data_IF_861022530051
#
_entry.id   IF_861022530051
#
_cell.length_a   1.000
_cell.length_b   1.000
_cell.length_c   1.000
_cell.angle_alpha   90.00
_cell.angle_beta   90.00
_cell.angle_gamma   90.00
#
_symmetry.space_group_name_H-M   'P 1'
#
loop_
_entity.id
_entity.type
_entity.pdbx_description
1 polymer ?
#
# COMPACT_ATOMS: atom_id res chain seq x y z
N UNK A 1 6.45 17.62 26.96
CA UNK A 1 6.22 17.34 25.83
C UNK A 1 5.43 15.77 25.42
N UNK A 2 4.09 15.37 25.26
CA UNK A 2 3.79 14.60 24.36
C UNK A 2 4.70 13.79 23.61
N UNK A 3 5.23 12.20 23.86
CA UNK A 3 6.05 11.73 22.79
C UNK A 3 5.09 11.45 22.06
N UNK A 4 5.37 11.56 20.79
CA UNK A 4 4.32 11.23 19.33
C UNK A 4 4.67 9.79 18.47
N UNK A 5 4.33 8.96 18.03
CA UNK A 5 4.25 7.93 17.34
C UNK A 5 3.42 8.43 16.03
N UNK A 6 4.20 8.36 14.92
CA UNK A 6 3.65 8.30 13.73
C UNK A 6 3.47 7.21 12.86
N UNK A 7 1.86 6.55 12.72
CA UNK A 7 1.43 5.65 12.32
C UNK A 7 1.48 5.50 10.74
N UNK A 8 1.83 4.58 10.26
CA UNK A 8 1.55 4.64 8.54
C UNK A 8 0.86 2.97 8.37
N UNK A 9 -0.55 2.93 8.17
CA UNK A 9 -0.97 2.17 7.50
C UNK A 9 -1.69 1.51 6.22
N UNK A 10 -1.24 0.80 5.26
CA UNK A 10 -1.29 0.53 4.10
C UNK A 10 -2.17 -0.54 4.10
N UNK A 11 -2.79 -0.74 2.69
CA UNK A 11 -3.17 -1.89 2.39
C UNK A 11 -2.41 -2.32 0.93
N UNK A 12 -1.81 -3.49 0.71
CA UNK A 12 -0.79 -3.74 -0.15
C UNK A 12 -1.71 -4.67 -0.81
N UNK A 13 -1.01 -4.98 -2.66
CA UNK A 13 -1.83 -6.07 -3.19
C UNK A 13 -0.27 -7.16 -3.71
N UNK A 14 -0.68 -8.13 -3.48
CA UNK A 14 0.42 -9.32 -3.84
C UNK A 14 0.10 -10.17 -5.18
N UNK A 15 0.24 -9.77 -6.24
CA UNK A 15 0.07 -10.50 -7.28
C UNK A 15 0.93 -10.87 -8.11
N UNK A 16 1.05 -12.16 -8.42
CA UNK A 16 2.27 -13.09 -8.75
C UNK A 16 1.49 -13.67 -9.95
N UNK A 17 2.31 -13.28 -11.28
CA UNK A 17 2.08 -13.92 -12.52
C UNK A 17 3.53 -14.68 -13.10
N UNK A 18 3.45 -16.03 -13.24
CA UNK A 18 4.76 -17.03 -13.44
C UNK A 18 6.20 -16.31 -12.65
N UNK A 19 5.54 -16.76 -11.47
CA UNK A 19 7.00 -16.74 -10.33
C UNK A 19 7.63 -15.33 -10.23
N UNK A 20 6.78 -14.31 -10.91
CA UNK A 20 6.92 -12.92 -10.96
C UNK A 20 5.92 -12.32 -9.79
N UNK A 21 6.88 -10.98 -9.33
CA UNK A 21 5.78 -9.46 -8.49
C UNK A 21 5.04 -8.66 -9.82
N UNK A 22 3.81 -8.54 -9.69
CA UNK A 22 3.49 -7.11 -10.88
C UNK A 22 3.64 -6.09 -9.44
N UNK A 23 4.34 -4.68 -9.98
CA UNK A 23 4.55 -3.97 -9.66
C UNK A 23 4.19 -2.91 -10.84
N UNK A 24 4.20 -1.46 -10.15
CA UNK A 24 3.82 -0.61 -10.72
C UNK A 24 4.46 0.89 -10.22
N UNK A 25 4.86 1.62 -11.23
CA UNK A 25 5.54 2.55 -11.25
C UNK A 25 4.29 4.10 -10.43
N UNK A 26 5.02 4.39 -8.98
CA UNK A 26 4.40 5.19 -8.21
C UNK A 26 3.96 6.51 -8.85
N UNK A 27 2.44 6.74 -8.77
CA UNK A 27 2.51 7.96 -9.35
C UNK A 27 3.02 9.34 -9.22
N UNK A 28 3.22 9.61 -7.64
CA UNK A 28 3.34 10.83 -7.71
C UNK A 28 4.98 11.17 -7.82
N UNK A 29 6.00 9.82 -7.29
CA UNK A 29 7.09 10.00 -7.75
C UNK A 29 7.60 10.25 -9.10
N UNK A 30 6.47 9.97 -9.85
CA UNK A 30 6.83 9.81 -11.48
C UNK A 30 6.05 11.61 -11.81
N UNK A 31 5.51 12.11 -11.11
CA UNK A 31 4.86 13.56 -11.50
C UNK A 31 5.99 14.21 -11.42
N UNK A 32 7.52 13.59 -10.39
CA UNK A 32 8.38 14.57 -9.73
C UNK A 32 9.75 14.07 -11.05
N UNK A 33 9.45 12.94 -11.96
CA UNK A 33 10.64 12.73 -12.94
C UNK A 33 11.15 11.30 -11.94
N UNK A 34 10.82 10.96 -10.74
CA UNK A 34 11.34 9.63 -10.29
C UNK A 34 10.46 8.20 -10.47
N UNK A 35 11.32 7.46 -11.04
CA UNK A 35 10.90 6.14 -11.86
C UNK A 35 11.20 5.27 -10.20
N UNK A 36 10.12 4.81 -9.71
CA UNK A 36 10.25 4.01 -8.57
C UNK A 36 9.04 3.08 -8.78
N UNK A 37 9.17 2.09 -8.77
CA UNK A 37 8.80 0.34 -8.53
C UNK A 37 7.61 0.53 -7.26
N UNK A 38 6.48 0.33 -6.97
CA UNK A 38 6.21 -0.35 -5.78
C UNK A 38 4.67 -1.03 -6.10
N UNK A 39 4.80 -1.80 -5.33
CA UNK A 39 3.10 -2.40 -5.20
C UNK A 39 2.11 -1.91 -5.44
N UNK A 40 1.21 -2.25 -6.08
CA UNK A 40 -0.46 -1.88 -6.06
C UNK A 40 -0.81 -1.59 -4.62
N UNK A 41 -1.34 -0.28 -4.44
CA UNK A 41 -2.03 -0.42 -2.99
C UNK A 41 -1.96 1.23 -2.17
N UNK A 42 -2.45 1.45 -1.33
CA UNK A 42 -2.47 2.69 -0.91
C UNK A 42 -2.56 2.41 0.86
N UNK A 43 -2.58 4.05 1.19
CA UNK A 43 -2.97 4.12 3.05
C UNK A 43 -4.53 3.55 3.28
N UNK A 44 -4.64 3.29 3.96
CA UNK A 44 -5.89 2.66 4.70
C UNK A 44 -6.59 3.78 4.98
N UNK A 45 -7.72 3.94 4.71
CA UNK A 45 -8.84 4.80 5.50
C UNK A 45 -9.66 4.75 6.32
N UNK A 46 -10.04 5.70 7.30
CA UNK A 46 -10.80 5.37 8.10
C UNK A 46 -12.16 6.07 7.87
N UNK A 47 -13.48 5.40 8.27
CA UNK A 47 -14.76 6.08 7.94
C UNK A 47 -15.12 6.83 9.21
N UNK A 48 -16.22 8.15 8.93
CA UNK A 48 -16.87 9.08 9.64
C UNK A 48 -16.68 8.34 10.73
N UNK A 49 -17.16 7.47 11.23
CA UNK A 49 -17.33 6.91 12.37
C UNK A 49 -16.35 6.56 13.32
N UNK A 50 -15.30 6.28 12.95
CA UNK A 50 -14.38 5.90 13.49
C UNK A 50 -13.06 7.46 14.34
N UNK A 51 -13.95 8.52 13.67
CA UNK A 51 -13.45 9.99 14.01
C UNK A 51 -13.49 10.08 15.60
N UNK A 52 -14.41 9.85 16.18
CA UNK A 52 -14.55 9.99 17.61
C UNK A 52 -13.52 10.09 18.04
N UNK A 53 -13.66 7.83 18.04
CA UNK A 53 -12.28 7.27 18.63
C UNK A 53 -11.24 8.00 18.46
N UNK A 54 -10.62 8.14 17.04
CA UNK A 54 -8.97 8.69 16.88
C UNK A 54 -9.03 10.10 17.13
N UNK A 55 -9.97 11.07 17.50
CA UNK A 55 -9.87 12.31 18.38
C UNK A 55 -9.51 12.07 19.67
N UNK A 56 -10.48 10.82 20.16
CA UNK A 56 -10.24 10.72 21.55
C UNK A 56 -8.39 10.47 22.22
N UNK A 57 -8.25 9.92 20.97
CA UNK A 57 -6.90 9.33 21.26
C UNK A 57 -5.40 10.29 20.79
N UNK A 58 -6.45 11.30 20.60
CA UNK A 58 -5.81 12.76 20.13
C UNK A 58 -4.91 12.39 18.97
N UNK A 59 -5.84 11.86 17.90
CA UNK A 59 -4.57 11.88 16.55
C UNK A 59 -4.92 12.86 15.60
N UNK A 60 -3.43 13.24 15.19
CA UNK A 60 -2.99 14.44 14.17
C UNK A 60 -2.88 13.69 12.78
N UNK A 61 -3.87 13.83 12.27
CA UNK A 61 -3.87 13.53 10.52
C UNK A 61 -2.99 14.21 9.32
N UNK A 62 -2.06 13.70 8.88
CA UNK A 62 -1.70 14.12 7.50
C UNK A 62 -2.19 14.52 6.61
N UNK A 63 -2.94 13.72 6.14
CA UNK A 63 -4.17 14.38 5.03
C UNK A 63 -5.93 13.35 5.03
N UNK A 64 -6.68 13.90 5.12
CA UNK A 64 -7.52 13.86 5.01
C UNK A 64 -8.31 12.59 6.41
N UNK A 65 -8.85 11.74 5.15
CA UNK A 65 -8.89 10.15 6.23
C UNK A 65 -7.87 9.20 5.72
N UNK A 66 -6.66 9.36 5.76
CA UNK A 66 -5.89 8.56 5.47
C UNK A 66 -5.59 7.76 6.86
N UNK A 67 -4.79 6.65 7.56
CA UNK A 67 -4.42 6.45 8.56
C UNK A 67 -2.68 6.69 8.46
N UNK A 68 -2.62 7.91 7.88
CA UNK A 68 -1.31 8.28 7.99
C UNK A 68 -1.51 9.19 9.04
N UNK A 69 -1.28 9.47 10.49
CA UNK A 69 -1.34 10.16 11.72
C UNK A 69 -0.60 9.60 12.57
N UNK A 70 -0.27 10.83 13.12
CA UNK A 70 0.42 10.83 14.41
C UNK A 70 -0.86 10.24 15.97
N UNK A 71 -0.17 9.76 17.19
CA UNK A 71 -0.76 9.65 18.26
C UNK A 71 0.16 9.67 19.19
N UNK A 72 -0.16 9.83 20.24
CA UNK A 72 0.69 9.76 21.75
C UNK A 72 0.64 8.17 21.84
N UNK A 73 2.67 8.02 22.22
CA UNK A 73 3.28 6.62 22.43
C UNK A 73 2.27 6.17 23.11
N UNK A 74 1.73 6.61 24.13
CA UNK A 74 1.61 5.28 25.46
C UNK A 74 -0.48 5.21 24.73
N UNK A 75 -0.68 6.33 23.89
CA UNK A 75 -1.89 5.75 23.30
C UNK A 75 -2.11 4.33 22.42
N UNK A 76 -0.84 4.05 22.04
CA UNK A 76 -0.41 2.56 20.76
C UNK A 76 -1.17 1.84 20.99
N UNK A 77 -1.58 0.81 21.87
CA UNK A 77 -2.20 -0.52 22.51
C UNK A 77 -3.82 -0.11 21.94
N UNK A 78 -4.09 1.02 22.54
CA UNK A 78 -5.33 1.44 22.32
C UNK A 78 -5.72 1.33 20.44
N UNK A 79 -4.69 1.89 20.32
CA UNK A 79 -4.96 2.16 18.59
C UNK A 79 -4.78 0.73 17.62
N UNK A 80 -4.16 -0.30 18.28
CA UNK A 80 -3.79 -1.63 17.80
C UNK A 80 -4.93 -2.23 17.87
N UNK A 81 -5.51 -2.22 19.19
CA UNK A 81 -6.79 -2.85 19.45
C UNK A 81 -8.15 -2.62 18.81
N UNK A 82 -8.04 -1.48 18.29
CA UNK A 82 -9.27 -0.76 17.72
C UNK A 82 -8.66 -0.83 15.99
N UNK A 83 -7.51 -1.03 15.84
CA UNK A 83 -7.20 -1.39 14.12
C UNK A 83 -7.47 -2.86 14.02
N UNK A 84 -7.21 -3.57 14.38
CA UNK A 84 -7.39 -5.23 14.72
C UNK A 84 -8.69 -6.03 14.87
N UNK A 85 -9.78 -4.91 15.46
CA UNK A 85 -11.34 -5.04 15.13
C UNK A 85 -11.35 -4.88 13.78
N UNK A 86 -11.00 -4.27 13.37
CA UNK A 86 -11.37 -4.08 11.51
C UNK A 86 -12.54 -3.44 11.52
N UNK A 87 -13.24 -2.39 11.97
CA UNK A 87 -14.51 -2.04 12.39
C UNK A 87 -14.00 -0.55 12.12
N UNK A 88 -15.04 0.34 11.09
CA UNK A 88 -15.02 1.79 10.61
C UNK A 88 -14.01 1.99 9.92
N UNK A 89 -13.22 1.19 9.20
CA UNK A 89 -12.38 1.71 8.23
C UNK A 89 -12.02 0.92 7.10
N UNK A 90 -11.20 1.18 6.04
CA UNK A 90 -10.88 0.20 5.01
C UNK A 90 -10.44 -0.82 5.53
N UNK A 91 -10.79 -2.06 4.99
CA UNK A 91 -10.94 -3.55 5.16
C UNK A 91 -10.44 -4.37 3.80
N UNK A 92 -10.47 -3.59 2.69
CA UNK A 92 -10.43 -4.33 1.31
C UNK A 92 -9.96 -3.39 0.51
N UNK A 93 -8.89 -4.18 -0.16
CA UNK A 93 -7.86 -3.37 -1.40
C UNK A 93 -8.41 -3.35 -2.33
N UNK A 94 -10.12 -3.43 -2.83
CA UNK A 94 -10.58 -3.09 -3.74
C UNK A 94 -10.78 -2.21 -4.39
N UNK A 95 -10.70 -0.60 -3.43
CA UNK A 95 -11.10 0.54 -4.06
C UNK A 95 -9.32 1.08 -4.87
N UNK A 96 -8.34 0.64 -4.30
CA UNK A 96 -6.94 0.99 -4.18
C UNK A 96 -6.67 0.27 -5.51
N UNK A 97 -6.94 -0.79 -5.66
CA UNK A 97 -6.94 -1.55 -7.41
C UNK A 97 -7.55 -0.67 -8.46
N UNK A 98 -8.86 -0.59 -8.20
CA UNK A 98 -9.59 -0.10 -9.26
C UNK A 98 -9.31 1.28 -9.00
N UNK A 99 -9.26 2.33 -8.50
CA UNK A 99 -8.24 3.59 -8.72
C UNK A 99 -6.92 3.05 -9.41
N UNK A 100 -5.91 2.67 -9.22
CA UNK A 100 -4.63 2.17 -10.13
C UNK A 100 -4.87 1.46 -11.38
N UNK A 101 -5.68 0.16 -11.36
CA UNK A 101 -5.56 -0.55 -12.19
C UNK A 101 -6.85 0.31 -13.35
N UNK A 102 -7.92 1.13 -13.22
CA UNK A 102 -8.98 1.62 -14.23
C UNK A 102 -8.55 2.85 -14.23
N UNK A 103 -8.19 4.07 -13.32
CA UNK A 103 -8.39 5.32 -13.19
C UNK A 103 -7.05 6.06 -13.45
N UNK A 104 -5.62 5.35 -12.93
CA UNK A 104 -4.46 5.55 -13.23
C UNK A 104 -4.11 4.83 -14.43
N UNK A 105 -4.00 3.47 -14.65
CA UNK A 105 -3.08 2.67 -15.56
C UNK A 105 -3.49 2.58 -16.44
N UNK A 106 -5.22 2.67 -16.55
CA UNK A 106 -5.88 2.33 -17.52
C UNK A 106 -5.91 0.58 -18.36
N UNK A 107 -5.21 -0.18 -17.58
CA UNK A 107 -5.12 -1.51 -17.26
C UNK A 107 -6.79 -2.16 -18.07
N UNK A 108 -7.41 -1.90 -17.37
CA UNK A 108 -9.12 -2.22 -17.45
C UNK A 108 -9.98 -0.90 -17.74
N UNK A 109 -10.93 -1.18 -18.42
CA UNK A 109 -12.20 0.12 -18.47
C UNK A 109 -12.85 -0.19 -17.56
N UNK A 110 -13.15 -1.08 -16.66
CA UNK A 110 -14.04 -1.18 -15.45
C UNK A 110 -13.08 -2.55 -14.86
N UNK A 111 -14.04 -2.13 -13.98
CA UNK A 111 -13.20 -3.09 -12.06
C UNK A 111 -14.71 -3.90 -11.78
N UNK A 112 -15.20 -4.72 -11.48
CA UNK A 112 -16.07 -5.42 -10.85
C UNK A 112 -15.61 -6.38 -9.64
N UNK A 113 -16.88 -6.57 -8.68
CA UNK A 113 -16.58 -7.57 -7.64
C UNK A 113 -16.12 -9.05 -7.68
N UNK A 114 -16.10 -9.12 -9.25
CA UNK A 114 -15.73 -10.66 -9.26
C UNK A 114 -14.27 -10.87 -10.20
N UNK A 115 -13.20 -9.37 -10.38
CA UNK A 115 -12.26 -9.60 -11.43
C UNK A 115 -11.04 -9.97 -10.34
N UNK A 116 -11.33 -10.68 -8.76
CA UNK A 116 -9.97 -11.23 -8.42
C UNK A 116 -10.98 -11.70 -7.44
N UNK A 117 -10.26 -12.49 -6.89
CA UNK A 117 -10.37 -13.72 -5.52
C UNK A 117 -9.47 -12.97 -4.71
N UNK A 118 -9.91 -13.20 -3.26
CA UNK A 118 -8.25 -12.71 -2.48
C UNK A 118 -8.23 -14.28 -1.91
N UNK A 119 -6.64 -14.69 -2.27
CA UNK A 119 -6.03 -15.70 -1.57
C UNK A 119 -6.08 -15.88 -0.07
N UNK A 120 -5.38 -14.75 -0.09
CA UNK A 120 -4.72 -14.93 1.55
C UNK A 120 -4.52 -12.63 1.87
N UNK A 121 -4.75 -13.01 3.41
CA UNK A 121 -4.52 -11.98 3.81
C UNK A 121 -3.88 -11.92 5.11
N UNK A 122 -2.59 -11.30 5.31
CA UNK A 122 -1.85 -10.87 6.21
C UNK A 122 -1.45 -9.57 6.80
N UNK A 123 -1.35 -9.50 7.99
CA UNK A 123 -0.94 -7.79 8.93
C UNK A 123 0.76 -7.93 8.67
N UNK A 124 1.83 -7.42 8.51
CA UNK A 124 3.37 -6.95 8.91
C UNK A 124 3.31 -5.85 9.39
N UNK A 125 3.69 -6.02 10.51
CA UNK A 125 4.13 -4.72 11.40
C UNK A 125 5.55 -4.47 11.72
N UNK A 126 6.46 -4.24 10.85
CA UNK A 126 7.97 -4.00 10.91
C UNK A 126 8.19 -3.27 12.39
N UNK A 127 9.61 -3.38 12.66
CA UNK A 127 10.11 -2.71 13.87
C UNK A 127 9.49 -0.74 13.63
N UNK A 128 9.56 -0.46 14.55
CA UNK A 128 9.30 0.88 14.60
C UNK A 128 11.13 1.73 14.16
N UNK A 129 10.95 2.70 13.23
CA UNK A 129 12.05 3.45 12.38
C UNK A 129 11.57 4.89 12.61
N UNK A 130 12.83 5.78 12.87
CA UNK A 130 13.32 7.40 12.31
C UNK A 130 12.23 7.62 11.27
N UNK A 131 11.38 8.34 11.49
CA UNK A 131 10.55 8.52 10.10
C UNK A 131 11.44 9.34 8.74
N UNK A 132 11.01 9.06 7.90
CA UNK A 132 11.46 9.42 6.47
C UNK A 132 10.51 10.53 5.95
N UNK A 133 9.32 10.58 6.97
CA UNK A 133 8.65 11.80 6.38
C UNK A 133 9.19 12.99 6.39
N UNK A 134 9.12 14.35 5.73
CA UNK A 134 8.93 15.31 5.85
C UNK A 134 7.98 16.19 6.58
N UNK A 135 8.64 17.11 7.33
CA UNK A 135 7.73 17.44 8.33
C UNK A 135 7.01 16.85 9.63
N UNK A 136 7.94 15.76 9.74
CA UNK A 136 7.73 14.71 10.80
C UNK A 136 8.99 14.87 11.45
N UNK A 137 9.84 15.25 11.39
CA UNK A 137 11.11 15.26 12.19
C UNK A 137 11.02 14.73 13.32
N UNK A 138 12.03 13.85 14.01
CA UNK A 138 11.76 13.55 15.07
C UNK A 138 11.74 12.45 15.73
N UNK A 139 10.18 12.13 15.18
CA UNK A 139 9.28 10.93 15.18
C UNK A 139 9.76 9.76 14.67
N UNK A 140 9.24 8.89 15.49
CA UNK A 140 9.70 7.14 15.25
C UNK A 140 8.12 6.88 14.44
N UNK A 141 8.52 6.54 12.83
CA UNK A 141 6.90 5.84 12.65
C UNK A 141 7.01 4.02 12.81
N UNK A 142 5.55 3.48 12.98
CA UNK A 142 5.29 2.60 12.67
C UNK A 142 4.28 2.20 11.70
N UNK A 143 4.79 1.40 10.47
CA UNK A 143 4.27 0.79 9.73
C UNK A 143 3.33 -0.71 10.34
N UNK A 144 2.44 -0.40 9.39
CA UNK A 144 1.29 -1.25 9.11
C UNK A 144 0.98 -1.87 7.93
N UNK A 145 1.35 -2.78 7.23
CA UNK A 145 0.98 -3.39 6.05
C UNK A 145 0.02 -4.57 6.29
N UNK A 146 -1.09 -4.41 5.56
CA UNK A 146 -2.15 -5.24 4.84
C UNK A 146 -1.97 -5.77 3.67
N UNK A 147 -1.34 -6.70 3.52
CA UNK A 147 -0.63 -7.65 2.50
C UNK A 147 -1.90 -8.79 1.78
N UNK A 148 -2.48 -8.16 0.83
CA UNK A 148 -3.92 -8.99 0.42
C UNK A 148 -2.90 -10.27 -0.98
N UNK A 149 -3.23 -10.74 -0.72
CA UNK A 149 -2.64 -12.07 -2.01
C UNK A 149 -3.83 -12.10 -2.60
N UNK A 150 -3.91 -11.71 -4.25
CA UNK A 150 -4.95 -11.59 -5.24
C UNK A 150 -4.64 -12.31 -6.48
N UNK A 151 -5.71 -13.29 -6.73
CA UNK A 151 -5.55 -14.31 -7.81
C UNK A 151 -6.94 -13.45 -8.68
N UNK A 152 -6.55 -12.57 -10.05
CA UNK A 152 -7.21 -12.31 -11.28
C UNK A 152 -8.39 -13.45 -11.62
N UNK A 153 -9.36 -13.07 -11.95
CA UNK A 153 -10.08 -13.89 -12.59
C UNK A 153 -9.19 -14.07 -14.44
N UNK A 154 -9.31 -15.07 -15.20
CA UNK A 154 -8.70 -14.80 -16.39
C UNK A 154 -8.87 -14.21 -17.57
N UNK A 155 -9.63 -13.24 -17.72
CA UNK A 155 -10.04 -11.84 -18.55
C UNK A 155 -9.34 -11.10 -18.33
N UNK A 156 -9.33 -10.70 -16.61
CA UNK A 156 -8.18 -9.56 -16.20
C UNK A 156 -7.18 -9.57 -16.22
N UNK A 157 -6.50 -11.24 -16.08
CA UNK A 157 -4.99 -11.53 -16.12
C UNK A 157 -4.46 -11.48 -17.72
N UNK A 158 -5.70 -11.20 -18.65
CA UNK A 158 -4.96 -11.50 -19.75
C UNK A 158 -4.90 -9.87 -20.11
N UNK A 159 -5.93 -9.13 -19.83
CA UNK A 159 -5.82 -7.49 -20.04
C UNK A 159 -4.14 -6.97 -19.06
N UNK A 160 -4.16 -7.54 -18.18
CA UNK A 160 -2.76 -6.96 -17.19
C UNK A 160 -1.59 -7.58 -18.62
N UNK A 161 -1.59 -8.89 -18.83
CA UNK A 161 -0.47 -9.29 -19.71
C UNK A 161 -0.35 -8.68 -21.17
N UNK A 162 -1.99 -8.45 -21.11
CA UNK A 162 -1.61 -7.43 -22.99
C UNK A 162 -1.04 -5.87 -22.38
N UNK A 163 -1.19 -5.05 -21.07
CA UNK A 163 -0.43 -4.14 -20.58
C UNK A 163 0.97 -4.35 -20.48
N UNK A 164 1.22 -5.03 -20.54
CA UNK A 164 3.15 -5.20 -20.01
C UNK A 164 3.71 -5.26 -21.28
N UNK A 165 2.99 -5.78 -22.24
CA UNK A 165 3.72 -5.03 -23.75
C UNK A 165 3.28 -4.20 -24.22
N UNK A 166 2.72 -3.41 -23.48
CA UNK A 166 2.62 -1.54 -24.25
C UNK A 166 4.26 -0.55 -23.82
N UNK A 167 4.80 -0.29 -24.93
CA UNK A 167 5.93 0.58 -24.88
C UNK A 167 5.96 1.70 -23.30
N UNK A 168 4.54 2.58 -23.57
CA UNK A 168 4.12 3.20 -22.61
C UNK A 168 3.81 2.51 -20.93
N UNK A 169 3.69 0.76 -20.87
CA UNK A 169 3.17 0.66 -19.75
C UNK A 169 4.08 1.09 -18.28
N UNK A 170 3.76 1.43 -17.07
CA UNK A 170 4.10 2.11 -16.26
C UNK A 170 3.80 0.41 -15.08
N UNK A 171 3.59 -0.92 -15.55
CA UNK A 171 3.64 -1.59 -14.96
C UNK A 171 4.93 -2.86 -15.00
N UNK A 172 5.79 -3.38 -14.25
CA UNK A 172 6.56 -4.25 -14.78
C UNK A 172 6.23 -5.71 -13.65
N UNK A 173 7.14 -6.90 -13.99
CA UNK A 173 7.31 -8.07 -13.45
C UNK A 173 8.63 -7.90 -13.05
N UNK A 174 8.59 -8.38 -11.63
CA UNK A 174 10.58 -8.15 -10.61
C UNK A 174 10.22 -9.51 -10.20
N UNK A 175 11.25 -9.98 -10.38
CA UNK A 175 11.61 -11.26 -9.50
C UNK A 175 12.49 -10.97 -8.01
N UNK A 176 12.29 -12.29 -7.51
CA UNK A 176 12.33 -11.81 -6.02
C UNK A 176 13.93 -11.23 -5.98
N UNK A 177 15.06 -11.80 -6.72
CA UNK A 177 15.90 -10.96 -6.63
C UNK A 177 16.36 -9.25 -6.66
N UNK A 178 15.36 -9.12 -7.74
CA UNK A 178 15.21 -7.63 -8.25
C UNK A 178 14.38 -6.73 -6.60
N UNK A 179 13.48 -7.65 -6.02
CA UNK A 179 13.10 -6.81 -4.90
C UNK A 179 13.96 -6.92 -3.53
N UNK A 180 14.73 -8.08 -3.52
CA UNK A 180 15.76 -7.92 -2.30
C UNK A 180 16.86 -7.04 -2.52
N UNK A 181 17.41 -6.49 -4.05
CA UNK A 181 18.44 -5.49 -4.43
C UNK A 181 17.57 -4.54 -4.16
N UNK A 182 16.51 -3.82 -4.46
CA UNK A 182 15.80 -2.67 -4.77
C UNK A 182 15.74 -1.72 -6.36
N UNK A 183 15.89 -2.81 -6.65
CA UNK A 183 16.47 -2.12 -8.16
C UNK A 183 16.12 -3.61 -9.40
N UNK A 184 15.26 -3.05 -10.71
CA UNK A 184 14.70 -4.04 -11.61
C UNK A 184 16.43 -4.41 -12.61
N UNK A 185 16.03 -4.98 -13.48
CA UNK A 185 17.31 -5.48 -14.16
C UNK A 185 18.09 -4.28 -15.50
N UNK A 186 16.97 -3.48 -15.42
CA UNK A 186 17.00 -1.96 -16.10
C UNK A 186 17.62 -0.99 -15.23
N UNK A 187 18.16 -1.21 -14.01
CA UNK A 187 18.24 -0.29 -12.99
C UNK A 187 17.54 0.64 -12.50
N UNK A 188 16.19 0.29 -12.42
CA UNK A 188 15.05 1.38 -12.25
C UNK A 188 14.72 0.94 -10.91
N UNK A 189 14.56 1.67 -9.59
CA UNK A 189 14.70 1.32 -8.40
C UNK A 189 13.03 1.36 -7.83
N UNK A 190 13.20 0.09 -7.06
CA UNK A 190 12.40 -0.74 -6.60
C UNK A 190 12.06 0.03 -5.36
N UNK A 191 10.41 0.23 -4.52
CA UNK A 191 10.39 0.63 -3.39
C UNK A 191 10.48 -0.08 -2.65
N UNK A 192 11.45 0.47 -1.04
CA UNK A 192 11.25 -0.78 0.18
C UNK A 192 10.30 -1.55 0.70
N UNK A 193 9.29 -1.17 0.33
CA UNK A 193 7.71 -1.49 0.60
C UNK A 193 7.26 -3.31 -0.27
N UNK A 194 7.92 -3.01 -1.02
CA UNK A 194 8.09 -4.29 -2.34
C UNK A 194 8.75 -5.42 -1.24
N UNK A 195 9.63 -5.22 -0.35
CA UNK A 195 10.63 -6.12 0.63
C UNK A 195 9.60 -7.18 1.30
N UNK A 196 8.09 -6.37 1.68
CA UNK A 196 7.18 -7.58 2.11
C UNK A 196 6.10 -8.17 0.93
N UNK A 197 6.34 -7.68 0.32
CA UNK A 197 5.93 -8.54 -0.76
C UNK A 197 6.66 -10.48 -1.09
N UNK A 198 7.21 -10.36 -0.41
CA UNK A 198 8.43 -11.46 -0.06
C UNK A 198 7.86 -12.63 0.98
N UNK A 199 6.64 -12.30 1.78
CA UNK A 199 6.26 -12.86 3.28
C UNK A 199 5.16 -13.44 2.92
#
# INVERSE_FOLDING_TARGET
MVDQLRVSAAGLAKIILDDQFLVVLNYERLQHGLKVYTPFGGGLKFYDSAQVFLNNLGAQYENGNDLRLSIPVEKWDLFQEWFYRRENRDVSIYQELKEEFVDEEKVFSEMTKKAYSLEKLITVEPPRVPTDRPGYEGLLTQRIFEMHTIIFAPDYEAMIRKSLTLDETRLTLVDRAEIQTGYTKLGINIGPNCLYLLS
#
